data_IF_008480205408
#
_entry.id   IF_008480205408
#
_cell.length_a   1.000
_cell.length_b   1.000
_cell.length_c   1.000
_cell.angle_alpha   90.00
_cell.angle_beta   90.00
_cell.angle_gamma   90.00
#
_symmetry.space_group_name_H-M   'P 1'
#
loop_
_entity.id
_entity.type
_entity.pdbx_description
1 polymer ?
#
# COMPACT_ATOMS: atom_id res chain seq x y z
N UNK A 1 12.15 -6.32 -11.40
CA UNK A 1 11.65 -6.61 -12.66
C UNK A 1 9.87 -5.98 -12.73
N UNK A 2 9.19 -5.45 -13.90
CA UNK A 2 8.30 -4.66 -13.70
C UNK A 2 6.75 -5.93 -12.55
N UNK A 3 7.25 -6.84 -13.51
CA UNK A 3 5.67 -8.05 -12.35
C UNK A 3 6.12 -7.78 -11.08
N UNK A 4 7.81 -8.05 -10.12
CA UNK A 4 7.47 -7.84 -8.78
C UNK A 4 6.95 -6.40 -8.30
N UNK A 5 7.47 -5.04 -9.18
CA UNK A 5 6.59 -3.79 -8.82
C UNK A 5 5.35 -3.75 -8.79
N UNK A 6 4.75 -4.25 -9.74
CA UNK A 6 3.10 -4.73 -9.69
C UNK A 6 2.61 -5.39 -7.97
N UNK A 7 2.92 -6.43 -7.93
CA UNK A 7 2.86 -7.47 -7.17
C UNK A 7 3.05 -6.73 -5.91
N UNK A 8 4.09 -5.77 -5.44
CA UNK A 8 4.57 -5.44 -4.46
C UNK A 8 3.36 -3.83 -4.02
N UNK A 9 3.30 -3.34 -5.23
CA UNK A 9 2.72 -2.49 -5.05
C UNK A 9 0.78 -2.89 -4.83
N UNK A 10 0.54 -3.65 -5.53
CA UNK A 10 -0.92 -4.45 -5.29
C UNK A 10 -0.79 -5.22 -3.70
N UNK A 11 -0.07 -5.93 -3.10
CA UNK A 11 0.04 -6.94 -1.96
C UNK A 11 -0.13 -5.09 -1.21
N UNK A 12 0.90 -3.84 -1.13
CA UNK A 12 0.73 -3.01 -0.12
C UNK A 12 -0.22 -2.27 -0.18
N UNK A 13 -1.26 -1.98 -1.26
CA UNK A 13 -2.78 -1.55 -1.37
C UNK A 13 -3.26 -1.90 -0.48
N UNK A 14 -3.26 -3.43 -0.44
CA UNK A 14 -4.07 -4.13 0.09
C UNK A 14 -4.07 -4.17 1.62
N UNK A 15 -2.97 -4.99 2.15
CA UNK A 15 -2.24 -4.19 3.17
C UNK A 15 -3.36 -2.90 4.09
N UNK A 16 -2.54 -1.99 3.26
CA UNK A 16 -2.43 -0.40 3.68
C UNK A 16 -4.52 -0.05 3.87
N UNK A 17 -5.33 -0.83 3.42
CA UNK A 17 -6.53 -0.31 2.88
C UNK A 17 -6.98 -1.49 4.19
N UNK A 18 -6.24 -2.88 4.38
CA UNK A 18 -7.17 -3.53 4.99
C UNK A 18 -7.08 -3.31 6.70
N UNK A 19 -5.68 -2.82 6.80
CA UNK A 19 -5.07 -2.27 7.99
C UNK A 19 -6.08 -1.08 8.47
N UNK A 20 -6.29 0.69 7.89
CA UNK A 20 -7.09 1.34 8.09
C UNK A 20 -8.66 0.39 7.91
N UNK A 21 -9.27 0.25 7.69
CA UNK A 21 -10.29 -0.86 7.87
C UNK A 21 -10.51 -1.21 8.82
N UNK A 22 -9.57 -2.08 9.52
CA UNK A 22 -9.36 -2.85 11.07
C UNK A 22 -9.86 -1.78 11.80
N UNK A 23 -8.87 -0.53 11.67
CA UNK A 23 -8.50 0.62 12.34
C UNK A 23 -9.34 1.41 12.69
N UNK A 24 -10.47 1.54 11.78
CA UNK A 24 -11.98 2.21 11.93
C UNK A 24 -13.20 1.08 12.56
N UNK A 25 -12.77 0.15 12.87
CA UNK A 25 -13.81 -0.72 13.20
C UNK A 25 -14.48 -0.07 14.92
N UNK A 26 -15.75 -0.13 15.04
CA UNK A 26 -16.35 0.39 16.08
C UNK A 26 -15.86 -0.54 17.52
N UNK A 27 -15.20 -1.89 17.15
CA UNK A 27 -14.61 -2.67 18.80
C UNK A 27 -13.20 -2.43 18.99
N UNK A 28 -12.63 -1.51 17.75
CA UNK A 28 -11.49 -0.69 18.25
C UNK A 28 -11.43 0.74 18.94
N UNK A 29 -12.12 0.68 19.88
CA UNK A 29 -12.16 2.28 20.82
C UNK A 29 -10.39 3.40 20.66
N UNK A 30 -10.12 3.33 19.91
CA UNK A 30 -8.46 4.42 19.44
C UNK A 30 -8.79 5.76 20.01
N UNK A 31 -9.80 6.31 19.43
CA UNK A 31 -9.93 7.82 20.31
C UNK A 31 -9.63 8.32 18.82
N UNK A 32 -8.36 9.29 18.96
CA UNK A 32 -7.98 9.92 17.68
C UNK A 32 -7.06 9.46 17.05
N UNK A 33 -6.91 8.37 17.37
CA UNK A 33 -5.95 7.21 16.35
C UNK A 33 -7.03 6.10 15.54
N UNK A 34 -8.35 6.21 15.47
CA UNK A 34 -8.81 5.46 14.75
C UNK A 34 -8.49 5.63 13.22
N UNK A 35 -8.91 4.62 12.64
CA UNK A 35 -8.81 4.59 11.02
C UNK A 35 -9.62 5.67 10.63
N UNK A 36 -9.39 5.70 9.07
CA UNK A 36 -10.13 6.91 7.93
C UNK A 36 -11.39 5.96 7.45
N UNK A 37 -12.18 6.94 7.65
CA UNK A 37 -13.33 6.15 7.18
C UNK A 37 -13.48 6.42 6.02
N UNK A 38 -12.89 7.26 5.13
CA UNK A 38 -12.45 7.57 3.30
C UNK A 38 -11.21 7.64 3.45
N UNK A 39 -10.24 6.50 2.61
CA UNK A 39 -8.97 6.34 2.37
C UNK A 39 -9.12 6.40 0.95
N UNK A 40 -8.38 7.02 0.10
CA UNK A 40 -8.48 7.02 -0.94
C UNK A 40 -6.61 7.51 -1.43
N UNK A 41 -6.17 6.99 -2.47
CA UNK A 41 -4.75 7.71 -2.74
C UNK A 41 -3.56 6.63 -3.06
N UNK A 42 -3.11 7.19 -3.68
CA UNK A 42 -1.52 6.24 -4.25
C UNK A 42 -0.57 6.00 -3.47
N UNK A 43 -1.00 6.88 -2.02
CA UNK A 43 -0.03 6.84 -1.03
C UNK A 43 0.21 5.79 -0.35
N UNK A 44 -0.78 4.62 0.15
CA UNK A 44 -0.68 3.43 0.62
C UNK A 44 0.74 2.44 0.20
N UNK A 45 0.53 2.18 -1.23
CA UNK A 45 1.51 1.22 -2.24
C UNK A 45 2.59 1.80 -2.27
N UNK A 46 2.53 3.33 -2.50
CA UNK A 46 4.16 4.12 -2.59
C UNK A 46 4.67 3.79 -1.11
N UNK A 47 4.21 3.92 0.29
CA UNK A 47 4.69 3.18 0.98
C UNK A 47 5.47 1.94 1.36
N UNK A 48 4.67 1.22 0.56
CA UNK A 48 4.96 -0.30 0.16
C UNK A 48 6.25 -0.40 -0.19
N UNK A 49 6.30 0.22 -1.56
CA UNK A 49 8.12 0.52 -2.47
C UNK A 49 9.13 0.99 -1.03
N UNK A 50 8.87 2.10 -0.70
CA UNK A 50 9.60 2.03 0.67
C UNK A 50 9.92 1.61 1.23
N UNK A 51 8.56 0.22 1.90
CA UNK A 51 9.23 -1.18 2.42
C UNK A 51 9.84 -2.25 1.58
N UNK A 52 9.70 -2.21 0.41
CA UNK A 52 10.56 -2.69 -0.27
C UNK A 52 12.23 -2.35 -0.33
N UNK A 53 12.40 -1.48 -0.97
CA UNK A 53 13.44 -0.76 -1.03
C UNK A 53 14.52 -0.87 0.24
N UNK A 54 13.78 -0.88 1.29
CA UNK A 54 14.57 -0.99 2.52
C UNK A 54 14.93 -2.56 2.85
N UNK A 55 14.37 -3.18 2.42
CA UNK A 55 14.84 -4.71 2.57
C UNK A 55 15.73 -4.52 1.09
N UNK A 56 15.69 -3.82 -0.06
CA UNK A 56 16.44 -4.19 -0.57
C UNK A 56 18.33 -3.33 -0.45
N UNK A 57 17.81 -2.42 0.01
CA UNK A 57 19.02 -1.44 0.46
C UNK A 57 19.64 -2.14 1.81
N UNK A 58 19.10 -3.18 2.60
CA UNK A 58 19.95 -3.84 3.83
C UNK A 58 20.23 -5.45 3.17
N UNK A 59 19.95 -5.44 2.11
CA UNK A 59 20.48 -7.02 0.99
C UNK A 59 21.86 -6.42 0.47
N UNK A 60 21.76 -5.13 0.07
CA UNK A 60 22.68 -4.52 -1.24
C UNK A 60 23.97 -4.33 -0.03
N UNK A 61 23.76 -3.55 1.14
CA UNK A 61 24.77 -2.55 2.27
C UNK A 61 24.76 -1.70 1.87
N UNK A 62 23.58 -0.80 1.27
CA UNK A 62 23.55 0.36 0.90
C UNK A 62 22.65 1.62 1.58
N UNK A 63 23.41 1.46 2.98
CA UNK A 63 23.35 2.07 3.86
C UNK A 63 22.68 3.31 3.64
N UNK A 64 23.14 3.99 2.52
CA UNK A 64 22.88 5.53 2.15
C UNK A 64 21.65 5.66 1.78
N UNK A 65 20.80 4.45 1.11
CA UNK A 65 20.04 4.17 0.83
C UNK A 65 18.70 4.37 1.55
N UNK A 66 18.90 3.50 2.99
CA UNK A 66 18.10 2.88 3.88
C UNK A 66 18.02 4.54 4.71
N UNK A 67 18.88 4.90 4.61
CA UNK A 67 18.69 6.02 5.68
C UNK A 67 17.89 7.26 4.44
N UNK A 68 18.28 7.27 3.67
CA UNK A 68 17.38 8.22 2.92
C UNK A 68 15.44 7.99 2.95
N UNK A 69 15.12 6.69 2.57
CA UNK A 69 14.22 5.66 2.48
C UNK A 69 13.17 6.14 3.94
N UNK A 70 13.97 5.95 5.04
CA UNK A 70 13.99 6.00 6.43
C UNK A 70 13.57 7.59 6.73
N UNK A 71 14.44 8.50 6.31
CA UNK A 71 13.89 10.01 6.39
C UNK A 71 12.40 10.15 5.52
N UNK A 72 12.46 9.99 4.28
CA UNK A 72 11.31 10.49 3.66
C UNK A 72 9.94 9.56 4.67
N UNK A 73 10.35 8.27 5.05
CA UNK A 73 9.23 7.34 6.07
C UNK A 73 9.04 8.55 7.14
N UNK A 74 9.37 8.79 8.22
CA UNK A 74 9.41 9.67 8.92
C UNK A 74 8.98 11.33 9.06
N UNK A 75 9.18 11.71 7.60
CA UNK A 75 8.81 12.75 7.04
C UNK A 75 6.96 12.60 7.28
N UNK A 76 7.06 11.87 6.58
CA UNK A 76 5.39 11.48 6.20
C UNK A 76 4.74 11.12 7.13
N UNK A 77 4.78 10.52 8.31
CA UNK A 77 4.74 9.85 9.29
C UNK A 77 4.12 11.27 10.30
N UNK A 78 5.12 12.18 10.40
CA UNK A 78 5.27 13.18 11.24
C UNK A 78 3.86 14.60 10.60
N UNK A 79 4.33 14.53 9.34
CA UNK A 79 3.27 15.28 8.40
C UNK A 79 1.81 14.84 8.42
N UNK A 80 1.33 13.17 8.11
CA UNK A 80 0.18 12.51 8.73
C UNK A 80 -0.56 12.60 10.28
N UNK A 81 0.26 13.03 11.16
CA UNK A 81 -0.40 13.29 12.69
C UNK A 81 -0.87 14.77 12.87
N UNK A 82 -0.09 15.00 12.18
CA UNK A 82 -0.28 17.14 12.09
C UNK A 82 -1.61 17.40 11.37
N UNK A 83 -1.60 16.42 9.86
CA UNK A 83 -2.93 16.70 8.99
C UNK A 83 -3.71 15.79 8.92
N UNK A 84 -5.02 15.70 9.12
CA UNK A 84 -5.91 14.59 9.97
C UNK A 84 -6.45 14.41 8.36
N UNK A 85 -6.32 14.54 7.00
CA UNK A 85 -6.77 14.19 6.44
C UNK A 85 -5.88 12.79 5.54
N UNK A 86 -4.51 13.19 6.33
CA UNK A 86 -3.56 12.07 5.73
C UNK A 86 -3.74 10.49 6.88
N UNK A 87 -3.77 9.62 6.06
CA UNK A 87 -4.35 8.13 6.83
C UNK A 87 -3.10 7.54 7.01
N UNK A 88 -2.38 7.60 8.67
CA UNK A 88 -0.98 6.93 8.98
C UNK A 88 -1.18 5.42 8.92
N UNK A 89 -2.40 4.82 9.32
CA UNK A 89 -3.17 2.97 9.36
C UNK A 89 -2.36 2.93 7.53
N UNK A 90 -3.40 3.45 6.87
CA UNK A 90 -3.07 2.75 5.43
C UNK A 90 -1.50 2.98 4.96
N UNK A 91 -1.15 3.81 5.38
CA UNK A 91 0.89 4.25 5.24
C UNK A 91 1.87 2.95 5.84
N UNK A 92 0.96 3.00 7.26
CA UNK A 92 1.67 1.59 7.74
C UNK A 92 1.28 0.35 7.45
N UNK A 93 0.30 -0.13 6.82
CA UNK A 93 -0.26 -0.90 6.22
C UNK A 93 0.78 -1.31 4.83
N UNK A 94 0.76 -0.22 4.36
CA UNK A 94 1.20 -0.49 3.37
C UNK A 94 2.56 -0.63 2.83
N UNK A 95 2.97 -0.02 3.82
CA UNK A 95 4.97 -0.20 4.14
C UNK A 95 5.39 -1.50 4.67
N UNK A 96 4.42 -1.93 5.62
CA UNK A 96 4.14 -3.76 6.25
C UNK A 96 4.33 -4.37 4.67
N UNK A 97 3.00 -4.40 4.08
CA UNK A 97 3.02 -5.01 2.94
C UNK A 97 3.84 -5.31 2.33
N UNK A 98 4.35 -3.85 1.46
CA UNK A 98 5.56 -3.96 0.53
C UNK A 98 6.86 -4.90 1.49
N UNK A 99 7.21 -4.23 2.46
CA UNK A 99 8.58 -5.01 3.33
C UNK A 99 8.08 -6.80 3.17
N UNK A 100 7.47 -7.33 3.33
CA UNK A 100 6.95 -8.44 3.65
C UNK A 100 6.95 -9.31 2.42
N UNK A 101 6.27 -8.45 1.26
CA UNK A 101 6.33 -8.70 -0.17
C UNK A 101 7.51 -9.13 -1.19
N UNK A 102 8.62 -7.69 -0.43
CA UNK A 102 10.17 -8.03 -0.86
C UNK A 102 10.67 -9.08 0.02
N UNK A 103 10.42 -9.38 0.88
CA UNK A 103 10.95 -10.40 1.35
C UNK A 103 10.88 -12.15 0.95
N UNK A 104 10.07 -11.88 0.29
CA UNK A 104 9.31 -13.61 0.08
C UNK A 104 9.70 -13.33 -1.77
N UNK A 105 10.19 -12.16 -2.44
CA UNK A 105 10.17 -12.27 -3.68
C UNK A 105 12.07 -11.55 -3.80
N UNK A 106 12.93 -12.50 -3.25
CA UNK A 106 14.07 -11.71 -3.23
C UNK A 106 14.25 -11.00 -4.83
N UNK A 107 15.09 -9.67 -4.27
CA UNK A 107 14.83 -8.61 -5.32
C UNK A 107 16.17 -8.71 -5.91
N UNK A 108 17.52 -9.44 -5.32
CA UNK A 108 18.59 -9.67 -6.09
C UNK A 108 18.57 -11.04 -7.07
N UNK A 109 17.33 -11.43 -7.36
CA UNK A 109 17.37 -12.56 -8.13
C UNK A 109 16.53 -12.20 -9.44
N UNK A 110 16.87 -12.63 -10.64
CA UNK A 110 16.06 -12.08 -12.11
C UNK A 110 14.68 -12.62 -12.09
N UNK A 111 13.80 -11.85 -12.17
CA UNK A 111 12.30 -11.55 -12.58
C UNK A 111 11.94 -13.10 -13.32
N UNK A 112 10.91 -13.56 -12.14
CA UNK A 112 10.45 -15.31 -13.29
C UNK A 112 9.31 -15.20 -13.58
N UNK A 113 9.19 -15.90 -14.77
CA UNK A 113 7.65 -15.75 -15.46
C UNK A 113 6.32 -15.67 -14.51
N UNK A 114 6.86 -16.54 -13.11
CA UNK A 114 5.65 -16.74 -12.50
C UNK A 114 5.33 -15.49 -12.03
N UNK A 115 6.31 -14.34 -11.84
CA UNK A 115 6.06 -12.76 -11.18
C UNK A 115 4.98 -12.32 -12.03
N UNK A 116 5.76 -12.47 -13.43
CA UNK A 116 4.60 -11.55 -14.36
C UNK A 116 3.18 -12.21 -14.41
N UNK A 117 3.13 -13.40 -14.40
CA UNK A 117 1.53 -14.04 -14.22
C UNK A 117 0.90 -13.64 -13.19
N UNK A 118 1.50 -13.56 -12.27
CA UNK A 118 0.65 -13.05 -10.76
C UNK A 118 0.29 -11.35 -11.19
N UNK A 119 1.47 -10.52 -11.67
CA UNK A 119 1.22 -9.61 -11.88
C UNK A 119 0.11 -8.90 -12.63
N UNK A 120 0.35 -9.98 -13.80
CA UNK A 120 -1.13 -9.77 -14.99
C UNK A 120 -2.37 -9.97 -13.85
N UNK A 121 -2.18 -11.39 -13.17
CA UNK A 121 -3.83 -11.33 -12.48
C UNK A 121 -4.01 -10.18 -11.48
N UNK A 122 -3.27 -9.34 -10.70
CA UNK A 122 -3.45 -8.35 -10.04
C UNK A 122 -4.17 -7.05 -10.67
N UNK A 123 -3.14 -7.07 -11.92
CA UNK A 123 -3.89 -5.63 -12.89
C UNK A 123 -5.39 -6.16 -13.25
N UNK A 124 -5.57 -7.31 -13.89
CA UNK A 124 -6.58 -8.12 -14.09
C UNK A 124 -7.78 -7.36 -12.91
N UNK A 125 -7.78 -8.53 -11.82
CA UNK A 125 -8.26 -7.71 -10.63
C UNK A 125 -8.89 -6.61 -10.13
N UNK A 126 -7.56 -5.35 -10.65
CA UNK A 126 -7.79 -4.33 -9.92
C UNK A 126 -8.69 -3.54 -11.13
N UNK A 127 -8.85 -3.99 -12.45
CA UNK A 127 -9.56 -3.29 -13.50
C UNK A 127 -10.67 -3.76 -13.38
N UNK A 128 -11.12 -5.10 -13.14
CA UNK A 128 -12.66 -5.70 -12.64
C UNK A 128 -12.80 -5.03 -11.49
N UNK A 129 -12.34 -4.91 -10.61
CA UNK A 129 -12.84 -4.02 -9.20
C UNK A 129 -13.03 -2.57 -9.74
N UNK A 130 -12.41 -1.65 -10.25
CA UNK A 130 -12.29 -0.76 -10.57
C UNK A 130 -13.83 -0.43 -11.38
N UNK A 131 -13.90 -1.61 -12.78
CA UNK A 131 -15.33 -1.75 -13.51
C UNK A 131 -15.99 -2.01 -12.63
N UNK A 132 -16.40 -2.97 -11.69
CA UNK A 132 -17.41 -3.18 -10.81
C UNK A 132 -17.93 -2.15 -9.78
N UNK A 133 -16.98 -1.41 -9.23
CA UNK A 133 -17.10 0.00 -8.40
C UNK A 133 -18.10 1.13 -9.79
N UNK A 134 -17.10 1.34 -10.67
CA UNK A 134 -18.04 2.19 -11.35
C UNK A 134 -19.92 1.80 -12.08
N UNK A 135 -19.98 0.59 -12.22
CA UNK A 135 -21.06 0.07 -12.63
C UNK A 135 -22.08 0.10 -11.62
N UNK A 136 -21.84 -0.45 -10.68
CA UNK A 136 -22.93 -0.83 -9.30
C UNK A 136 -22.87 0.79 -8.47
N UNK A 137 -21.74 1.77 -8.91
CA UNK A 137 -21.64 3.22 -7.91
C UNK A 137 -23.01 3.72 -8.68
N UNK A 138 -23.02 3.55 -10.16
CA UNK A 138 -23.68 4.43 -11.06
C UNK A 138 -25.64 4.56 -10.66
N UNK A 139 -26.31 3.33 -10.40
CA UNK A 139 -27.22 3.83 -9.36
C UNK A 139 -27.31 4.38 -8.09
N UNK A 140 -26.53 4.17 -7.52
CA UNK A 140 -26.40 4.74 -6.65
C UNK A 140 -26.76 6.19 -6.30
N UNK A 141 -26.12 7.13 -7.65
CA UNK A 141 -25.91 8.54 -7.79
C UNK A 141 -27.16 8.94 -8.43
N UNK A 142 -27.92 7.94 -8.99
CA UNK A 142 -29.33 8.44 -9.97
C UNK A 142 -30.30 8.65 -8.78
N UNK A 143 -30.16 7.54 -8.17
CA UNK A 143 -31.54 7.61 -6.57
C UNK A 143 -31.30 9.27 -5.91
N UNK A 144 -30.53 10.07 -5.32
CA UNK A 144 -30.09 11.18 -4.72
C UNK A 144 -30.51 12.43 -5.80
N UNK A 145 -31.12 12.31 -7.07
CA UNK A 145 -31.58 13.47 -7.91
C UNK A 145 -32.92 13.54 -8.21
#
# INVERSE_FOLDING_TARGET
GMGRLIIIYTAASVCGFALTSLMFLPAMPLGPFRGAGLTVGASAPLFGLFGALMVYSKRTGQTALGQEIWRYVMIFVVIGLIVPIIDNWAHLGGYAGGWLAAHVMDPLKDESPTHMLVALVCLLLTALSVLASVVLGIPMFQGQI
#
